data_IF_982781933062
#
_entry.id   IF_982781933062
#
_cell.length_a   1.000
_cell.length_b   1.000
_cell.length_c   1.000
_cell.angle_alpha   90.00
_cell.angle_beta   90.00
_cell.angle_gamma   90.00
#
_symmetry.space_group_name_H-M   'P 1'
#
loop_
_entity.id
_entity.type
_entity.pdbx_description
1 polymer ?
#
# COMPACT_ATOMS: atom_id res chain seq x y z
N UNK A 1 -3.66 -13.74 -48.08
CA UNK A 1 -2.35 -13.67 -48.09
C UNK A 1 -3.04 -12.83 -46.09
N UNK A 2 -2.83 -13.24 -45.15
CA UNK A 2 -2.85 -12.20 -43.62
C UNK A 2 -2.10 -11.81 -43.95
N UNK A 3 -1.97 -10.27 -43.48
CA UNK A 3 -0.85 -9.19 -42.99
C UNK A 3 -0.46 -9.60 -41.69
N UNK A 4 1.09 -9.54 -41.86
CA UNK A 4 2.13 -9.26 -41.17
C UNK A 4 1.84 -8.38 -40.00
N UNK A 5 1.30 -7.23 -39.86
CA UNK A 5 1.24 -6.55 -38.86
C UNK A 5 0.15 -6.66 -38.09
N UNK A 6 -0.94 -7.69 -38.54
CA UNK A 6 -2.12 -7.96 -38.19
C UNK A 6 -2.19 -8.82 -36.52
N UNK A 7 -0.73 -9.56 -37.01
CA UNK A 7 -0.75 -10.71 -36.74
C UNK A 7 -0.27 -10.20 -35.00
N UNK A 8 1.16 -9.10 -35.59
CA UNK A 8 1.58 -8.74 -34.52
C UNK A 8 0.61 -8.04 -33.61
N UNK A 9 -0.13 -7.04 -33.99
CA UNK A 9 -0.63 -6.25 -33.40
C UNK A 9 -1.92 -7.04 -32.17
N UNK A 10 -2.50 -8.37 -32.88
CA UNK A 10 -3.16 -9.07 -32.15
C UNK A 10 -2.33 -9.73 -30.94
N UNK A 11 -1.02 -10.26 -31.02
CA UNK A 11 -0.46 -10.64 -29.99
C UNK A 11 0.31 -9.50 -28.70
N UNK A 12 0.23 -8.30 -29.61
CA UNK A 12 0.26 -6.88 -28.19
C UNK A 12 -0.69 -7.06 -27.44
N UNK A 13 -1.89 -7.05 -28.22
CA UNK A 13 -2.99 -6.86 -27.31
C UNK A 13 -3.50 -8.04 -26.72
N UNK A 14 -3.38 -8.91 -26.73
CA UNK A 14 -3.44 -10.42 -25.62
C UNK A 14 -2.01 -9.97 -24.44
N UNK A 15 -0.92 -9.20 -25.07
CA UNK A 15 -0.03 -9.01 -23.88
C UNK A 15 -0.76 -7.99 -22.63
N UNK A 16 -1.09 -6.97 -23.04
CA UNK A 16 -1.57 -6.19 -22.41
C UNK A 16 -2.71 -6.59 -21.95
N UNK A 17 -3.52 -7.16 -22.32
CA UNK A 17 -4.82 -7.83 -21.90
C UNK A 17 -4.17 -8.89 -20.30
N UNK A 18 -3.07 -9.45 -20.45
CA UNK A 18 -2.66 -10.04 -19.29
C UNK A 18 -2.14 -9.16 -18.55
N UNK A 19 -1.31 -8.10 -18.82
CA UNK A 19 -0.80 -7.11 -17.64
C UNK A 19 -2.00 -6.40 -17.22
N UNK A 20 -2.79 -5.90 -18.03
CA UNK A 20 -4.23 -5.94 -17.12
C UNK A 20 -4.62 -6.58 -16.09
N UNK A 21 -4.80 -7.71 -16.14
CA UNK A 21 -5.68 -8.79 -15.48
C UNK A 21 -4.45 -8.83 -13.66
N UNK A 22 -3.41 -8.79 -14.72
CA UNK A 22 -2.44 -9.07 -13.13
C UNK A 22 -2.69 -7.51 -12.44
N UNK A 23 -2.47 -6.24 -12.51
CA UNK A 23 -2.55 -5.53 -12.30
C UNK A 23 -4.06 -5.18 -11.29
N UNK A 24 -5.18 -5.44 -12.18
CA UNK A 24 -6.33 -5.65 -11.16
C UNK A 24 -5.92 -6.89 -10.08
N UNK A 25 -5.11 -8.00 -10.14
CA UNK A 25 -4.92 -8.68 -8.91
C UNK A 25 -4.69 -8.58 -7.90
N UNK A 26 -3.27 -7.36 -7.96
CA UNK A 26 -2.76 -6.72 -7.35
C UNK A 26 -3.25 -5.53 -6.85
N UNK A 27 -4.72 -4.60 -7.18
CA UNK A 27 -5.12 -3.74 -6.50
C UNK A 27 -5.80 -4.39 -5.67
N UNK A 28 -6.33 -5.48 -6.07
CA UNK A 28 -7.42 -6.42 -5.47
C UNK A 28 -6.78 -6.98 -4.02
N UNK A 29 -5.86 -7.05 -4.09
CA UNK A 29 -4.64 -7.94 -3.19
C UNK A 29 -4.03 -6.51 -1.84
N UNK A 30 -4.38 -5.73 -2.53
CA UNK A 30 -4.04 -4.10 -1.63
C UNK A 30 -5.23 -3.54 -1.25
N UNK A 31 -6.28 -3.82 -1.85
CA UNK A 31 -7.67 -3.27 -1.11
C UNK A 31 -8.02 -4.08 -0.24
N UNK A 32 -8.33 -5.93 -0.25
CA UNK A 32 -8.29 -6.61 0.66
C UNK A 32 -7.49 -6.23 1.63
N UNK A 33 -6.25 -6.23 1.52
CA UNK A 33 -5.17 -5.95 2.86
C UNK A 33 -5.27 -4.42 3.39
N UNK A 34 -5.95 -3.49 3.05
CA UNK A 34 -6.25 -2.00 3.43
C UNK A 34 -7.77 -2.12 4.11
N UNK A 35 -8.64 -3.08 3.56
CA UNK A 35 -10.38 -2.68 4.09
C UNK A 35 -10.41 -3.80 4.73
N UNK A 36 -9.86 -4.60 4.88
CA UNK A 36 -10.16 -5.88 6.21
C UNK A 36 -10.08 -5.38 7.58
N UNK A 37 -11.13 -4.93 8.51
CA UNK A 37 -11.47 -4.41 9.58
C UNK A 37 -10.21 -4.93 10.65
N UNK A 38 -9.26 -6.06 10.26
CA UNK A 38 -8.53 -6.68 11.23
C UNK A 38 -6.91 -5.92 11.44
N UNK A 39 -7.31 -5.76 9.85
CA UNK A 39 -5.69 -5.34 9.52
C UNK A 39 -5.43 -3.69 9.85
N UNK A 40 -6.59 -3.07 8.98
CA UNK A 40 -6.84 -1.99 9.69
C UNK A 40 -6.91 -1.28 11.08
N UNK A 41 -7.03 -1.88 11.65
CA UNK A 41 -7.74 -2.05 13.20
C UNK A 41 -5.67 -2.04 13.88
N UNK A 42 -5.04 -3.44 13.37
CA UNK A 42 -3.88 -3.48 13.71
C UNK A 42 -3.24 -2.22 13.38
N UNK A 43 -2.75 -2.07 12.02
CA UNK A 43 -2.24 -0.62 12.30
C UNK A 43 -2.72 0.94 13.00
N UNK A 44 -4.00 0.96 13.17
CA UNK A 44 -4.40 1.90 13.68
C UNK A 44 -4.05 1.89 15.60
N UNK A 45 -3.77 0.39 15.59
CA UNK A 45 -3.47 0.31 17.17
C UNK A 45 -1.75 0.46 17.39
N UNK A 46 -0.97 0.37 16.12
CA UNK A 46 0.68 0.23 16.37
C UNK A 46 0.60 1.71 15.94
N UNK A 47 0.54 2.66 14.79
CA UNK A 47 0.13 4.23 15.05
C UNK A 47 -0.05 4.83 16.30
N UNK A 48 -1.08 4.36 16.82
CA UNK A 48 -1.47 5.10 18.21
C UNK A 48 -0.09 4.88 19.23
N UNK A 49 0.09 3.33 19.48
CA UNK A 49 1.35 2.94 20.14
C UNK A 49 2.41 4.15 20.20
N UNK A 50 2.99 4.29 18.72
CA UNK A 50 3.77 5.22 18.41
C UNK A 50 3.89 6.75 18.80
N UNK A 51 2.50 6.90 18.45
CA UNK A 51 2.20 8.33 18.84
C UNK A 51 1.94 8.28 20.40
N UNK A 52 1.61 7.73 21.16
CA UNK A 52 1.93 7.82 22.38
C UNK A 52 3.05 7.76 23.46
N UNK A 53 4.16 7.10 22.58
CA UNK A 53 5.81 6.98 22.89
C UNK A 53 6.45 8.15 22.29
N UNK A 54 6.52 8.88 21.28
CA UNK A 54 6.58 10.08 21.14
C UNK A 54 6.02 11.19 21.62
N UNK A 55 4.99 11.31 22.30
CA UNK A 55 4.31 12.36 23.37
C UNK A 55 5.32 11.90 24.39
N UNK A 56 5.38 10.93 25.19
CA UNK A 56 5.74 10.50 26.18
C UNK A 56 7.10 10.86 26.11
N UNK A 57 7.84 10.40 25.48
CA UNK A 57 9.48 11.50 24.77
C UNK A 57 9.73 12.82 25.27
N UNK A 58 8.59 13.18 24.34
CA UNK A 58 8.52 14.70 24.41
C UNK A 58 8.37 15.37 25.80
N UNK A 59 7.64 14.83 26.62
CA UNK A 59 7.28 15.29 28.31
C UNK A 59 8.70 14.83 28.81
N UNK A 60 9.36 13.66 28.59
CA UNK A 60 10.47 13.93 29.17
C UNK A 60 11.96 14.73 28.87
N UNK A 61 11.92 15.06 27.79
CA UNK A 61 12.47 15.78 27.07
C UNK A 61 12.21 17.75 27.70
N UNK A 62 11.46 17.99 27.96
CA UNK A 62 10.27 19.57 28.22
C UNK A 62 10.93 19.18 29.42
N UNK A 63 10.18 17.85 30.25
CA UNK A 63 10.87 17.91 32.19
C UNK A 63 12.12 18.36 32.26
N UNK A 64 13.00 17.50 31.31
CA UNK A 64 14.37 17.85 31.92
C UNK A 64 14.72 19.05 31.77
N UNK A 65 14.55 19.64 30.73
CA UNK A 65 14.93 21.05 30.27
C UNK A 65 14.10 22.54 30.91
N UNK A 66 13.20 21.76 31.97
CA UNK A 66 12.68 22.78 32.91
C UNK A 66 13.49 22.63 34.60
N UNK A 67 14.08 21.62 34.50
CA UNK A 67 14.65 20.74 35.89
C UNK A 67 16.08 21.37 35.95
N UNK A 68 16.63 21.94 35.24
CA UNK A 68 18.02 22.78 34.53
C UNK A 68 17.77 24.61 34.69
#
# INVERSE_FOLDING_TARGET
MADPNHADSIAQIHSSEREIDALENKINEADESTTEPKYYAAMRREQEQHRQQILKSKSEIDQKKYAE
#
